data_IF_151786462666
#
_entry.id   IF_151786462666
#
_cell.length_a   1.000
_cell.length_b   1.000
_cell.length_c   1.000
_cell.angle_alpha   90.00
_cell.angle_beta   90.00
_cell.angle_gamma   90.00
#
_symmetry.space_group_name_H-M   'P 1'
#
loop_
_entity.id
_entity.type
_entity.pdbx_description
1 polymer ?
#
# COMPACT_ATOMS: atom_id res chain seq x y z
N UNK A 1 -9.32 -0.26 -11.87
CA UNK A 1 -8.96 0.92 -11.24
C UNK A 1 -7.85 0.54 -10.38
N UNK A 2 -7.07 1.73 -10.03
CA UNK A 2 -6.17 1.44 -9.42
C UNK A 2 -6.17 2.54 -8.26
N UNK A 3 -5.28 2.32 -6.97
CA UNK A 3 -4.71 3.00 -5.77
C UNK A 3 -3.96 3.05 -5.42
N UNK A 4 -3.33 4.62 -5.20
CA UNK A 4 -2.26 4.77 -4.38
C UNK A 4 -2.47 5.46 -2.94
N UNK A 5 -2.02 4.55 -2.06
CA UNK A 5 -1.85 4.81 -0.32
C UNK A 5 -0.70 5.32 -0.19
N UNK A 6 -0.79 6.70 0.26
CA UNK A 6 0.70 7.28 0.97
C UNK A 6 0.30 7.49 2.40
N UNK A 7 1.19 6.91 3.16
CA UNK A 7 1.07 6.74 4.68
C UNK A 7 0.55 5.22 4.80
N UNK A 8 1.43 4.18 5.49
CA UNK A 8 0.82 2.81 5.89
C UNK A 8 0.92 2.60 7.91
N UNK A 9 0.42 3.92 8.05
CA UNK A 9 0.07 4.02 9.59
C UNK A 9 -1.17 3.38 9.65
N UNK A 10 -1.78 2.95 11.21
CA UNK A 10 -2.84 2.27 11.18
C UNK A 10 -4.14 2.36 10.60
N UNK A 11 -4.31 3.28 10.40
CA UNK A 11 -5.48 3.79 9.14
C UNK A 11 -5.48 3.45 7.81
N UNK A 12 -4.06 3.90 7.63
CA UNK A 12 -3.73 3.69 5.80
C UNK A 12 -3.59 2.47 5.41
N UNK A 13 -2.95 1.95 6.05
CA UNK A 13 -2.83 0.16 6.34
C UNK A 13 -4.13 -0.42 5.93
N UNK A 14 -5.15 -0.22 6.75
CA UNK A 14 -6.46 -0.85 6.62
C UNK A 14 -7.19 -0.25 5.86
N UNK A 15 -7.14 0.37 5.35
CA UNK A 15 -7.73 1.29 3.80
C UNK A 15 -7.07 0.46 2.75
N UNK A 16 -5.69 0.48 2.59
CA UNK A 16 -5.32 -0.33 1.63
C UNK A 16 -5.55 -2.03 1.41
N UNK A 17 -5.43 -2.25 2.88
CA UNK A 17 -5.96 -4.09 2.85
C UNK A 17 -7.11 -4.43 2.71
N UNK A 18 -7.95 -3.60 3.12
CA UNK A 18 -9.40 -3.67 2.06
C UNK A 18 -9.69 -3.17 0.56
N UNK A 19 -8.86 -2.74 0.10
CA UNK A 19 -8.34 -1.85 -1.51
C UNK A 19 -8.12 -3.78 -2.04
N UNK A 20 -6.87 -4.08 -1.26
CA UNK A 20 -6.38 -5.38 -2.28
C UNK A 20 -7.65 -6.92 -2.15
N UNK A 21 -7.99 -6.86 -0.44
CA UNK A 21 -9.29 -7.63 -0.38
C UNK A 21 -10.38 -7.48 -1.43
N UNK A 22 -11.01 -6.37 -2.24
CA UNK A 22 -11.40 -5.91 -2.82
C UNK A 22 -11.25 -6.50 -4.08
N UNK A 23 -10.17 -6.75 -4.40
CA UNK A 23 -9.61 -7.02 -5.83
C UNK A 23 -8.90 -6.05 -6.60
N UNK A 24 -8.99 -4.44 -5.87
CA UNK A 24 -8.65 -3.61 -6.46
C UNK A 24 -6.68 -3.14 -6.31
N UNK A 25 -6.08 -3.12 -7.43
CA UNK A 25 -4.74 -3.17 -7.63
C UNK A 25 -4.03 -1.63 -7.09
N UNK A 26 -3.63 -2.05 -5.57
CA UNK A 26 -3.29 -1.23 -4.32
C UNK A 26 -1.80 -0.94 -4.56
N UNK A 27 -1.40 0.27 -4.59
CA UNK A 27 0.33 0.43 -4.31
C UNK A 27 -0.13 1.19 -3.04
N UNK A 28 0.94 0.71 -2.06
CA UNK A 28 1.52 1.40 -1.00
C UNK A 28 2.77 2.41 -0.89
N UNK A 29 3.01 3.25 -0.23
CA UNK A 29 4.11 4.16 -0.18
C UNK A 29 4.07 4.36 1.17
N UNK A 30 5.10 4.38 1.74
CA UNK A 30 5.46 4.86 3.42
C UNK A 30 6.90 5.02 3.59
N UNK A 31 7.72 5.96 4.62
CA UNK A 31 8.81 6.24 4.52
C UNK A 31 8.91 4.76 4.79
N UNK A 32 8.88 4.67 6.22
CA UNK A 32 9.40 3.05 7.54
C UNK A 32 9.10 2.00 6.25
N UNK A 33 10.28 1.09 5.97
CA UNK A 33 10.33 -0.15 5.27
C UNK A 33 9.41 -1.30 5.69
N UNK A 34 9.52 -1.20 7.19
CA UNK A 34 8.49 -2.27 7.71
C UNK A 34 7.32 -1.93 7.55
N UNK A 35 6.86 -1.27 7.29
CA UNK A 35 5.48 -0.85 6.79
C UNK A 35 5.22 -1.51 5.53
N UNK A 36 6.10 -1.01 4.78
CA UNK A 36 5.98 -1.26 3.04
C UNK A 36 6.41 -2.91 2.83
N UNK A 37 6.96 -3.77 3.79
CA UNK A 37 6.80 -5.45 3.87
C UNK A 37 6.05 -5.91 4.47
N UNK A 38 4.91 -5.22 5.75
CA UNK A 38 4.20 -5.68 6.28
C UNK A 38 2.80 -5.17 5.06
N UNK A 39 2.87 -4.30 4.21
CA UNK A 39 1.71 -4.49 3.11
C UNK A 39 1.90 -5.27 1.69
N UNK A 40 3.14 -6.08 1.67
CA UNK A 40 3.53 -6.69 0.50
C UNK A 40 3.03 -8.27 0.83
N UNK A 41 3.09 -8.66 2.41
CA UNK A 41 2.89 -9.35 3.10
C UNK A 41 1.66 -10.02 2.71
N UNK A 42 0.59 -8.91 2.94
CA UNK A 42 -0.71 -8.55 2.62
C UNK A 42 -1.19 -8.70 1.35
N UNK A 43 -0.32 -8.67 0.51
CA UNK A 43 -0.99 -8.80 -1.21
C UNK A 43 -0.94 -7.43 -1.44
N UNK A 44 -0.55 -5.85 -1.07
CA UNK A 44 -0.64 -5.22 -1.34
C UNK A 44 0.71 -4.99 -2.57
N UNK A 45 0.94 -4.12 -3.30
CA UNK A 45 2.07 -3.92 -4.16
C UNK A 45 2.98 -2.55 -3.53
N UNK A 46 3.99 -2.19 -3.48
CA UNK A 46 5.13 -1.32 -2.86
C UNK A 46 5.89 -0.43 -3.89
N UNK A 47 5.78 0.74 -3.40
CA UNK A 47 6.69 1.62 -4.20
C UNK A 47 7.76 2.68 -3.48
N UNK A 48 9.06 2.42 -4.15
CA UNK A 48 9.77 3.76 -2.87
C UNK A 48 9.93 4.66 -3.74
N UNK A 49 9.64 5.35 -5.04
CA UNK A 49 9.28 6.71 -5.49
C UNK A 49 7.98 6.59 -6.25
N UNK A 50 7.48 8.03 -5.80
CA UNK A 50 6.71 8.60 -6.98
C UNK A 50 6.69 9.31 -7.75
N UNK A 51 8.02 8.88 -8.82
CA UNK A 51 8.26 9.68 -9.92
C UNK A 51 7.35 8.31 -11.37
N UNK A 52 7.21 7.28 -10.37
CA UNK A 52 6.65 6.05 -12.18
C UNK A 52 5.55 5.88 -11.41
N UNK A 53 4.46 5.78 -10.80
CA UNK A 53 3.39 5.80 -10.45
C UNK A 53 2.11 6.78 -11.18
#
# INVERSE_FOLDING_TARGET
>A
MQTLVIGLGSMGFGAAVSCVRSGISTTGFDLDPDALERFESAGGNTTKSLDSI
#
